data_IF_418722439973
#
_entry.id   IF_418722439973
#
_cell.length_a   1.000
_cell.length_b   1.000
_cell.length_c   1.000
_cell.angle_alpha   90.00
_cell.angle_beta   90.00
_cell.angle_gamma   90.00
#
_symmetry.space_group_name_H-M   'P 1'
#
loop_
_entity.id
_entity.type
_entity.pdbx_description
1 polymer ?
#
# COMPACT_ATOMS: atom_id res chain seq x y z
N UNK A 1 -16.42 -0.12 -21.58
CA UNK A 1 -15.91 -0.77 -20.49
C UNK A 1 -16.34 0.10 -19.19
N UNK A 2 -17.33 -0.61 -18.48
CA UNK A 2 -18.03 -0.04 -17.14
C UNK A 2 -16.81 0.37 -15.75
N UNK A 3 -17.17 1.43 -15.43
CA UNK A 3 -16.65 2.73 -14.36
C UNK A 3 -16.33 1.02 -13.58
N UNK A 4 -16.98 0.56 -13.16
CA UNK A 4 -17.17 -0.54 -11.87
C UNK A 4 -15.77 -1.72 -12.64
N UNK A 5 -16.26 -1.67 -13.67
CA UNK A 5 -14.88 -3.07 -14.14
C UNK A 5 -13.63 -2.85 -13.86
N UNK A 6 -12.88 -1.36 -14.42
CA UNK A 6 -11.82 -1.09 -14.13
C UNK A 6 -11.68 -0.83 -12.60
N UNK A 7 -12.25 -0.29 -11.92
CA UNK A 7 -11.80 -0.02 -10.31
C UNK A 7 -12.03 -1.62 -9.74
N UNK A 8 -12.59 -2.52 -9.96
CA UNK A 8 -12.88 -3.61 -9.67
C UNK A 8 -11.16 -4.55 -9.99
N UNK A 9 -11.19 -4.49 -11.38
CA UNK A 9 -9.46 -4.51 -11.89
C UNK A 9 -8.27 -4.33 -11.09
N UNK A 10 -8.40 -3.17 -11.02
CA UNK A 10 -7.28 -2.34 -10.22
C UNK A 10 -7.11 -2.81 -8.71
N UNK A 11 -8.10 -2.64 -7.72
CA UNK A 11 -8.55 -3.25 -6.61
C UNK A 11 -7.86 -4.57 -6.51
N UNK A 12 -8.78 -5.67 -7.26
CA UNK A 12 -8.37 -6.87 -7.08
C UNK A 12 -6.64 -6.77 -7.52
N UNK A 13 -6.20 -6.65 -8.06
CA UNK A 13 -4.48 -6.65 -8.41
C UNK A 13 -4.06 -6.02 -7.05
N UNK A 14 -4.29 -5.00 -6.30
CA UNK A 14 -3.62 -4.35 -5.30
C UNK A 14 -4.35 -5.62 -4.12
N UNK A 15 -5.39 -6.53 -4.15
CA UNK A 15 -5.36 -7.37 -3.08
C UNK A 15 -4.82 -8.55 -3.45
N UNK A 16 -4.24 -9.00 -4.74
CA UNK A 16 -3.20 -9.85 -5.22
C UNK A 16 -1.88 -9.85 -4.65
N UNK A 17 -1.42 -8.17 -4.40
CA UNK A 17 -0.32 -8.19 -3.87
C UNK A 17 -0.19 -8.61 -2.71
N UNK A 18 -1.47 -7.92 -2.19
CA UNK A 18 -1.92 -8.02 -0.47
C UNK A 18 -1.38 -9.41 -0.10
N UNK A 19 -1.91 -10.37 -0.81
CA UNK A 19 -2.00 -12.19 -0.70
C UNK A 19 -0.59 -12.63 -1.19
N UNK A 20 0.07 -12.31 -1.58
CA UNK A 20 1.63 -12.22 -2.42
C UNK A 20 2.40 -11.86 -0.71
N UNK A 21 2.16 -10.86 -0.50
CA UNK A 21 2.58 -9.94 0.68
C UNK A 21 2.65 -11.14 2.25
N UNK A 22 1.41 -11.88 2.50
CA UNK A 22 0.96 -12.90 3.33
C UNK A 22 1.37 -14.03 3.51
N UNK A 23 1.87 -14.58 2.10
CA UNK A 23 2.52 -15.89 2.16
C UNK A 23 4.35 -15.68 1.93
N UNK A 24 4.41 -14.09 2.41
CA UNK A 24 6.34 -14.38 1.91
C UNK A 24 6.46 -13.27 3.62
N UNK A 25 5.50 -13.08 4.34
CA UNK A 25 5.74 -12.84 5.53
C UNK A 25 6.87 -13.35 6.25
N UNK A 26 6.85 -14.64 6.82
CA UNK A 26 7.92 -15.28 7.73
C UNK A 26 8.57 -15.54 7.10
N UNK A 27 9.41 -15.57 5.93
CA UNK A 27 10.31 -16.25 5.31
C UNK A 27 11.07 -14.79 4.81
N UNK A 28 10.73 -14.10 4.03
CA UNK A 28 11.25 -13.29 3.18
C UNK A 28 10.68 -11.76 3.01
N UNK A 29 10.44 -11.60 4.46
CA UNK A 29 9.63 -10.09 4.87
C UNK A 29 10.01 -8.89 4.40
N UNK A 30 11.02 -8.63 3.58
CA UNK A 30 11.60 -7.08 2.86
C UNK A 30 10.69 -7.18 1.47
N UNK A 31 10.40 -8.44 0.87
CA UNK A 31 9.37 -8.80 -0.28
C UNK A 31 8.17 -8.87 0.38
N UNK A 32 7.55 -9.36 1.76
CA UNK A 32 6.59 -9.30 1.83
C UNK A 32 5.79 -7.71 2.29
N UNK A 33 7.20 -6.56 2.63
CA UNK A 33 6.38 -5.08 2.94
C UNK A 33 6.41 -4.67 1.09
N UNK A 34 7.34 -5.12 0.54
CA UNK A 34 7.11 -5.14 -1.16
C UNK A 34 5.89 -4.95 -1.89
N UNK A 35 5.43 -6.20 -1.86
CA UNK A 35 4.19 -6.09 -1.94
C UNK A 35 2.99 -5.78 -1.20
N UNK A 36 2.96 -5.19 0.50
CA UNK A 36 2.05 -4.02 0.88
C UNK A 36 2.53 -2.68 0.37
N UNK A 37 3.58 -2.21 -0.62
CA UNK A 37 3.45 -1.09 -1.01
C UNK A 37 3.30 -1.41 -2.24
N UNK A 38 2.96 -2.01 -3.19
CA UNK A 38 2.29 -2.28 -4.10
C UNK A 38 1.22 -2.58 -3.84
N UNK A 39 0.56 -3.53 -3.38
CA UNK A 39 -0.81 -3.58 -3.11
C UNK A 39 -1.44 -2.41 -2.59
N UNK A 40 -0.85 -1.13 -2.13
CA UNK A 40 -1.47 -0.34 -1.72
C UNK A 40 -1.39 0.75 -2.44
N UNK A 41 -0.66 0.83 -3.29
CA UNK A 41 -0.61 1.62 -4.41
C UNK A 41 -1.36 1.76 -5.31
N UNK A 42 -2.03 0.11 -6.24
CA UNK A 42 -2.81 -0.33 -6.38
C UNK A 42 -4.30 0.27 -5.98
N UNK A 43 -4.58 0.27 -5.30
CA UNK A 43 -6.01 0.38 -4.57
C UNK A 43 -6.03 1.99 -4.30
N UNK A 44 -4.90 2.70 -3.93
CA UNK A 44 -5.00 3.83 -3.61
C UNK A 44 -5.06 4.37 -5.50
N UNK A 45 -4.53 4.06 -6.29
CA UNK A 45 -5.00 4.11 -7.88
C UNK A 45 -6.20 3.98 -8.27
N UNK A 46 -6.99 2.89 -7.77
CA UNK A 46 -7.81 2.27 -8.13
C UNK A 46 -9.05 3.71 -7.96
N UNK A 47 -8.94 4.40 -6.79
CA UNK A 47 -9.62 5.20 -6.26
C UNK A 47 -9.86 6.53 -6.65
N UNK A 48 -8.41 6.82 -6.96
CA UNK A 48 -8.04 8.11 -8.18
C UNK A 48 -8.60 7.62 -9.17
N UNK A 49 -8.18 6.81 -10.13
CA UNK A 49 -9.18 6.57 -11.41
C UNK A 49 -10.20 6.29 -11.40
N UNK A 50 -11.16 6.42 -10.57
CA UNK A 50 -12.47 6.35 -10.37
C UNK A 50 -13.12 8.02 -10.06
N UNK A 51 -12.32 8.76 -9.56
CA UNK A 51 -12.83 10.03 -9.29
C UNK A 51 -12.27 11.00 -10.39
N UNK A 52 -11.10 10.02 -11.30
CA UNK A 52 -11.04 10.91 -12.43
C UNK A 52 -12.13 10.55 -14.13
N UNK A 53 -12.87 9.52 -13.24
CA UNK A 53 -13.82 8.72 -14.29
C UNK A 53 -14.40 9.93 -15.77
N UNK A 54 -14.64 10.90 -15.55
CA UNK A 54 -15.15 11.50 -16.58
C UNK A 54 -14.30 11.98 -17.62
N UNK A 55 -12.73 12.01 -17.42
CA UNK A 55 -11.16 11.81 -18.61
C UNK A 55 -11.63 11.04 -19.50
N UNK A 56 -11.77 9.55 -19.03
CA UNK A 56 -11.23 8.36 -19.80
C UNK A 56 -12.92 8.12 -20.56
N UNK A 57 -13.88 7.98 -19.86
CA UNK A 57 -15.10 8.01 -20.37
C UNK A 57 -16.05 8.81 -21.70
N UNK A 58 -15.45 10.08 -21.48
CA UNK A 58 -15.39 10.89 -23.28
C UNK A 58 -14.64 10.74 -24.27
N UNK A 59 -14.13 9.35 -24.54
CA UNK A 59 -13.20 8.66 -24.86
C UNK A 59 -14.29 7.94 -25.98
N UNK A 60 -14.20 8.63 -27.37
CA UNK A 60 -15.10 7.40 -28.09
C UNK A 60 -14.76 5.87 -28.71
N UNK A 61 -13.23 5.90 -28.70
CA UNK A 61 -13.22 4.28 -28.52
C UNK A 61 -12.95 3.37 -26.76
N UNK A 62 -12.82 2.44 -26.85
CA UNK A 62 -12.02 1.51 -25.62
C UNK A 62 -10.27 1.90 -25.50
N UNK A 63 -9.77 1.78 -26.61
CA UNK A 63 -8.50 2.07 -26.54
C UNK A 63 -7.72 3.07 -26.18
N UNK A 64 -8.50 4.11 -26.62
CA UNK A 64 -8.63 5.40 -26.21
C UNK A 64 -8.65 6.22 -24.75
N UNK A 65 -9.50 5.34 -24.23
CA UNK A 65 -10.13 5.06 -22.50
C UNK A 65 -8.87 4.20 -21.83
N UNK A 66 -8.34 3.30 -22.30
CA UNK A 66 -7.45 2.55 -21.78
C UNK A 66 -6.06 3.39 -21.76
N UNK A 67 -5.63 4.26 -22.52
CA UNK A 67 -4.70 4.29 -23.03
C UNK A 67 -4.79 6.08 -21.82
N UNK A 68 -5.58 6.88 -21.64
CA UNK A 68 -6.22 7.41 -20.81
C UNK A 68 -6.12 7.69 -19.37
N UNK A 69 -6.70 6.34 -19.30
CA UNK A 69 -6.58 5.18 -17.58
C UNK A 69 -5.43 4.89 -17.40
N UNK A 70 -4.46 4.58 -18.66
CA UNK A 70 -2.86 4.09 -18.12
C UNK A 70 -2.44 5.40 -17.96
N UNK A 71 -2.27 6.74 -18.68
CA UNK A 71 -1.70 8.15 -18.48
C UNK A 71 -1.99 8.76 -17.02
N UNK A 72 -3.45 8.77 -16.68
CA UNK A 72 -3.49 9.27 -15.10
C UNK A 72 -2.98 7.94 -14.41
N UNK A 73 -2.83 7.22 -14.90
CA UNK A 73 -2.00 6.09 -13.17
C UNK A 73 -0.90 6.41 -13.67
N UNK A 74 -0.26 6.23 -14.30
CA UNK A 74 0.93 6.98 -14.70
C UNK A 74 1.44 8.01 -14.40
N UNK A 75 0.65 9.23 -14.62
CA UNK A 75 1.17 10.29 -14.00
C UNK A 75 1.25 10.82 -12.42
N UNK A 76 0.66 9.70 -11.27
CA UNK A 76 0.47 9.57 -9.97
C UNK A 76 1.89 9.24 -9.65
N UNK A 77 2.85 8.64 -10.54
CA UNK A 77 3.95 7.95 -9.90
C UNK A 77 3.76 6.56 -8.92
N UNK A 78 5.14 6.77 -7.84
CA UNK A 78 4.95 5.76 -7.29
C UNK A 78 5.03 6.08 -5.85
N UNK A 79 4.73 7.45 -5.27
CA UNK A 79 4.86 8.15 -4.63
C UNK A 79 3.53 8.14 -3.55
N UNK A 80 4.02 7.07 -2.39
CA UNK A 80 2.66 6.45 -1.38
C UNK A 80 2.37 7.71 -0.74
N UNK A 81 3.28 8.10 0.11
CA UNK A 81 3.53 9.21 0.94
C UNK A 81 2.43 10.51 0.01
N UNK A 82 2.35 11.14 -1.07
CA UNK A 82 1.77 12.07 -1.70
C UNK A 82 0.09 11.54 -1.56
N UNK A 83 -0.11 10.14 -2.04
CA UNK A 83 -1.44 9.43 -1.91
C UNK A 83 -2.16 9.81 -0.63
N UNK A 84 -1.14 9.19 0.54
CA UNK A 84 -2.23 9.19 1.38
C UNK A 84 -2.14 9.85 1.98
N UNK A 85 -1.43 11.66 2.01
CA UNK A 85 -1.62 12.56 2.27
C UNK A 85 -2.59 13.67 1.66
N UNK A 86 -2.95 13.05 0.45
CA UNK A 86 -3.81 13.59 -0.49
C UNK A 86 -5.40 12.80 -0.19
N UNK A 87 -5.62 11.88 -0.10
CA UNK A 87 -6.60 11.09 0.66
C UNK A 87 -7.20 11.56 2.18
N UNK A 88 -5.98 11.70 3.33
CA UNK A 88 -6.02 12.71 4.75
C UNK A 88 -6.87 13.78 4.68
N UNK A 89 -6.41 14.69 3.94
CA UNK A 89 -6.45 15.68 3.53
C UNK A 89 -7.81 15.98 2.76
N UNK A 90 -8.67 15.08 2.45
CA UNK A 90 -10.21 14.48 1.94
C UNK A 90 -10.82 14.27 2.51
N UNK A 91 -10.32 13.56 3.71
CA UNK A 91 -11.24 12.73 5.05
C UNK A 91 -11.37 10.91 4.15
N UNK A 92 -10.76 10.87 2.93
CA UNK A 92 -10.93 9.51 2.87
C UNK A 92 -10.51 8.95 3.39
N UNK A 93 -9.05 8.87 3.97
CA UNK A 93 -8.25 7.84 4.60
C UNK A 93 -8.33 8.65 6.42
N UNK A 94 -8.24 7.83 7.28
CA UNK A 94 -8.11 8.27 8.57
C UNK A 94 -6.36 8.93 8.68
N UNK A 95 -6.25 9.55 9.70
CA UNK A 95 -4.89 9.09 10.16
C UNK A 95 -4.78 8.18 10.95
N UNK A 96 -3.52 7.35 11.09
CA UNK A 96 -3.36 5.85 11.91
C UNK A 96 -2.12 6.80 13.34
N UNK A 97 -2.60 5.91 14.16
CA UNK A 97 -1.49 5.92 14.92
C UNK A 97 -0.99 4.78 15.46
N UNK A 98 0.15 5.13 14.72
CA UNK A 98 1.24 3.87 15.39
C UNK A 98 1.96 3.48 16.30
N UNK A 99 2.42 2.46 17.16
CA UNK A 99 3.15 1.85 17.96
C UNK A 99 4.50 2.92 18.25
N UNK A 100 4.05 3.20 19.28
CA UNK A 100 5.85 4.19 19.69
C UNK A 100 6.93 3.41 19.39
N UNK A 101 8.17 3.73 18.38
CA UNK A 101 8.80 4.94 18.44
C UNK A 101 8.19 5.70 17.53
N UNK A 102 7.66 5.04 16.53
CA UNK A 102 7.45 5.32 15.08
C UNK A 102 6.13 6.94 15.05
N UNK A 103 6.67 8.07 14.23
CA UNK A 103 5.28 8.34 13.87
C UNK A 103 4.84 7.76 12.60
N UNK A 104 3.60 8.12 11.94
CA UNK A 104 2.84 7.62 10.85
C UNK A 104 3.56 8.20 9.90
N UNK A 105 4.46 9.48 9.43
CA UNK A 105 5.32 10.30 8.52
C UNK A 105 6.60 8.84 8.21
N UNK A 106 7.31 8.49 9.83
CA UNK A 106 8.07 7.55 9.60
C UNK A 106 7.64 6.25 8.64
N UNK A 107 6.29 5.69 8.64
CA UNK A 107 5.45 4.49 8.38
C UNK A 107 5.56 4.74 6.58
N UNK A 108 5.04 6.13 6.43
CA UNK A 108 4.65 6.53 4.80
C UNK A 108 6.31 6.50 4.24
N UNK A 109 7.27 7.50 4.75
CA UNK A 109 8.18 7.49 4.38
C UNK A 109 9.32 5.89 4.44
N UNK A 110 8.68 4.98 5.32
CA UNK A 110 9.74 3.51 5.12
C UNK A 110 8.93 2.62 4.18
N UNK A 111 7.62 3.09 3.84
CA UNK A 111 7.10 2.43 3.02
C UNK A 111 7.90 2.76 1.45
N UNK A 112 7.92 3.96 1.24
CA UNK A 112 8.07 4.36 0.17
C UNK A 112 9.97 4.22 -0.20
N UNK A 113 10.69 3.70 0.94
CA UNK A 113 11.83 3.05 0.51
C UNK A 113 11.81 2.08 0.59
N UNK A 114 10.66 0.63 1.02
CA UNK A 114 10.45 -0.13 0.71
C UNK A 114 10.67 -0.54 -1.13
N UNK A 115 10.31 0.47 -1.74
CA UNK A 115 10.00 -0.11 -3.04
C UNK A 115 11.68 -0.46 -3.48
N UNK A 116 12.66 0.34 -2.91
CA UNK A 116 13.73 0.61 -3.76
C UNK A 116 14.68 -0.56 -2.89
N UNK A 117 14.39 -0.57 -1.47
CA UNK A 117 15.41 -1.34 -0.68
C UNK A 117 14.84 -2.80 -0.70
N UNK A 118 14.08 -2.91 -1.28
CA UNK A 118 13.63 -4.76 -1.14
C UNK A 118 14.13 -5.42 -2.12
N UNK A 119 14.77 -4.34 -3.32
CA UNK A 119 15.00 -4.75 -4.69
C UNK A 119 16.64 -4.80 -4.86
N UNK A 120 17.31 -3.76 -4.53
CA UNK A 120 18.54 -3.15 -4.62
C UNK A 120 19.12 -3.05 -3.76
N UNK A 121 20.63 -3.50 -2.97
CA UNK A 121 21.40 -3.04 -2.07
C UNK A 121 21.38 -1.09 -2.15
N UNK A 122 21.14 -0.43 -1.24
CA UNK A 122 21.55 0.93 -1.09
C UNK A 122 22.55 1.44 -0.18
N UNK A 123 23.52 2.39 -0.41
CA UNK A 123 24.44 2.86 0.17
C UNK A 123 24.01 3.43 1.49
N UNK A 124 22.95 4.52 1.15
CA UNK A 124 22.17 4.71 2.77
C UNK A 124 20.62 3.94 2.79
N UNK A 125 20.69 3.18 3.88
CA UNK A 125 19.50 2.63 4.28
C UNK A 125 18.40 3.26 4.99
N UNK A 126 17.25 2.84 5.11
CA UNK A 126 16.54 4.11 5.52
C UNK A 126 16.41 4.00 7.24
N UNK A 127 16.44 3.23 7.47
CA UNK A 127 16.93 2.88 9.44
C UNK A 127 18.54 3.92 9.77
N UNK A 128 19.19 4.55 9.02
CA UNK A 128 20.31 5.09 8.91
C UNK A 128 19.97 6.39 8.46
N UNK A 129 18.58 6.66 8.28
CA UNK A 129 18.16 8.31 7.84
C UNK A 129 18.49 9.22 9.04
N UNK A 130 18.60 10.71 8.49
CA UNK A 130 19.07 11.80 9.86
C UNK A 130 17.98 12.30 9.81
N UNK A 131 17.86 12.66 11.25
CA UNK A 131 16.95 14.25 11.60
C UNK A 131 17.16 15.03 10.99
N UNK A 132 16.07 16.09 11.08
CA UNK A 132 16.62 17.76 11.63
C UNK A 132 17.50 18.12 12.16
N UNK A 133 18.21 17.43 13.35
CA UNK A 133 19.11 17.64 14.78
C UNK A 133 20.57 16.49 13.62
N UNK A 134 20.45 16.49 12.37
CA UNK A 134 21.84 15.65 12.17
C UNK A 134 21.77 14.53 13.00
N UNK A 135 21.14 13.71 13.57
CA UNK A 135 21.24 12.73 14.11
C UNK A 135 20.53 11.27 13.87
N UNK A 136 20.74 9.91 13.82
CA UNK A 136 20.29 8.80 13.20
C UNK A 136 18.71 8.97 13.32
N UNK A 137 17.43 8.84 13.35
CA UNK A 137 16.30 9.34 13.60
C UNK A 137 15.62 7.51 14.49
N UNK A 138 16.70 6.49 13.88
CA UNK A 138 15.85 4.57 14.50
C UNK A 138 17.53 4.27 15.27
N UNK A 139 18.11 5.23 15.67
CA UNK A 139 19.14 4.78 16.36
C UNK A 139 18.95 4.49 18.23
N UNK A 140 18.85 2.97 18.45
CA UNK A 140 18.72 2.96 19.96
C UNK A 140 19.90 2.99 20.88
N UNK A 141 21.17 2.86 20.31
CA UNK A 141 22.47 2.79 21.61
C UNK A 141 23.24 3.77 21.13
N UNK A 142 23.68 5.09 21.85
CA UNK A 142 24.62 5.58 21.75
C UNK A 142 26.01 4.95 21.88
N UNK A 143 26.15 3.58 22.21
CA UNK A 143 27.25 3.16 22.81
C UNK A 143 28.41 2.62 21.17
N UNK A 144 29.08 1.84 22.20
CA UNK A 144 30.24 1.83 20.64
C UNK A 144 29.86 0.51 19.63
N UNK A 145 28.54 0.30 19.80
CA UNK A 145 27.83 -0.42 19.05
C UNK A 145 26.65 0.01 18.64
N UNK A 146 26.44 0.87 17.70
CA UNK A 146 25.06 1.35 17.01
C UNK A 146 24.29 0.37 16.81
N UNK A 147 22.95 0.89 17.26
CA UNK A 147 22.02 -0.64 17.13
C UNK A 147 21.07 0.33 16.68
N UNK A 148 19.81 -0.25 15.56
CA UNK A 148 19.36 0.73 15.32
C UNK A 148 17.49 -0.47 14.92
N UNK A 149 16.81 0.33 15.14
CA UNK A 149 15.65 0.00 14.63
C UNK A 149 15.13 0.00 12.92
N UNK A 150 15.41 -1.41 13.02
CA UNK A 150 14.40 -1.50 11.33
C UNK A 150 13.56 -1.65 10.85
N UNK A 151 12.90 -0.32 10.39
CA UNK A 151 11.19 -0.44 10.40
C UNK A 151 10.88 -1.22 8.93
N UNK A 152 11.48 -1.17 8.16
CA UNK A 152 11.56 -2.26 7.07
C UNK A 152 11.27 -3.60 7.54
N UNK A 153 11.89 -3.92 8.65
CA UNK A 153 12.37 -5.30 9.74
C UNK A 153 10.99 -5.45 10.25
N UNK A 154 10.27 -4.58 10.95
CA UNK A 154 9.00 -4.38 11.90
C UNK A 154 7.83 -4.70 11.00
N UNK A 155 6.85 -5.22 12.19
CA UNK A 155 5.18 -5.50 11.44
C UNK A 155 4.60 -4.38 11.58
N UNK A 156 5.15 -3.35 11.92
CA UNK A 156 3.95 -1.64 12.13
C UNK A 156 3.78 -1.65 11.02
N UNK A 157 4.97 -1.56 10.09
CA UNK A 157 4.77 -0.93 8.52
C UNK A 157 3.62 -1.71 7.67
N UNK A 158 3.63 -2.99 7.83
CA UNK A 158 2.80 -4.03 6.98
C UNK A 158 1.15 -3.65 7.55
N UNK A 159 1.24 -3.70 9.48
CA UNK A 159 -0.52 -3.50 9.79
C UNK A 159 -0.41 -1.95 8.90
N UNK A 160 0.16 -1.16 8.78
CA UNK A 160 -0.38 0.32 8.47
C UNK A 160 -0.47 0.32 7.32
N UNK A 161 -0.42 -0.82 6.06
CA UNK A 161 -0.39 -0.75 4.82
C UNK A 161 -1.74 -1.07 4.61
N UNK A 162 -2.10 -2.43 5.32
CA UNK A 162 -3.21 -3.30 5.27
C UNK A 162 -4.49 -2.63 5.94
N UNK A 163 -4.24 -1.58 6.91
CA UNK A 163 -5.18 -1.03 7.29
C UNK A 163 -5.17 0.16 6.56
N UNK A 164 -4.67 1.07 5.57
CA UNK A 164 -4.90 2.02 4.36
C UNK A 164 -5.79 1.13 3.69
N UNK A 165 -5.39 0.01 3.20
CA UNK A 165 -5.73 -0.27 2.14
C UNK A 165 -7.44 -1.18 2.69
N UNK A 166 -7.74 -1.47 3.65
CA UNK A 166 -8.90 -2.00 4.04
C UNK A 166 -9.66 -1.15 4.15
N UNK A 167 -9.29 0.55 4.54
CA UNK A 167 -10.08 1.50 4.45
C UNK A 167 -10.49 2.48 3.50
N UNK A 168 -9.45 2.22 2.30
CA UNK A 168 -9.87 2.30 1.47
C UNK A 168 -10.59 1.16 0.20
N UNK A 169 -10.55 0.52 0.58
CA UNK A 169 -11.68 -1.10 -0.11
C UNK A 169 -13.06 -0.73 0.16
N UNK A 170 -13.30 -0.73 1.77
CA UNK A 170 -14.45 -0.22 2.32
C UNK A 170 -14.94 1.20 1.29
N UNK A 171 -14.10 1.94 1.44
CA UNK A 171 -14.61 3.14 1.23
C UNK A 171 -14.86 3.56 -0.75
N UNK A 172 -14.29 2.19 -1.39
CA UNK A 172 -14.47 1.98 -2.61
C UNK A 172 -15.86 1.28 -2.50
N UNK A 173 -16.09 -0.20 -2.27
CA UNK A 173 -17.69 -0.54 -2.51
C UNK A 173 -18.74 0.39 -1.67
N UNK A 174 -18.41 1.21 -0.59
CA UNK A 174 -19.41 1.90 -0.21
C UNK A 174 -19.72 3.34 -1.44
N UNK A 175 -18.70 3.67 -2.13
CA UNK A 175 -19.06 4.86 -2.60
C UNK A 175 -19.64 4.52 -3.99
N UNK A 176 -19.20 3.31 -4.59
CA UNK A 176 -18.98 2.57 -6.17
C UNK A 176 -20.04 1.36 -6.12
N UNK A 177 -20.77 0.75 -5.00
CA UNK A 177 -21.46 -0.26 -5.24
C UNK A 177 -20.51 -1.30 -5.92
N UNK A 178 -18.84 -1.13 -6.08
CA UNK A 178 -18.39 -2.60 -6.67
C UNK A 178 -18.24 -3.36 -5.64
N UNK A 179 -18.22 -5.03 -5.69
CA UNK A 179 -17.81 -5.88 -5.20
C UNK A 179 -16.18 -6.65 -5.37
N UNK A 180 -15.90 -6.55 -4.72
CA UNK A 180 -14.67 -7.04 -4.91
C UNK A 180 -14.44 -8.54 -4.49
N UNK A 181 -14.21 -9.64 -5.50
CA UNK A 181 -14.54 -11.27 -5.25
C UNK A 181 -13.65 -11.90 -4.25
N UNK A 182 -14.20 -12.20 -3.38
CA UNK A 182 -12.83 -12.72 -2.83
C UNK A 182 -12.35 -14.30 -2.68
N UNK A 183 -13.39 -14.97 -3.77
CA UNK A 183 -13.04 -16.36 -4.50
C UNK A 183 -12.22 -16.34 -5.25
N UNK A 184 -11.39 -15.61 -5.44
CA UNK A 184 -10.00 -15.43 -6.14
C UNK A 184 -9.22 -16.04 -6.11
N UNK A 185 -8.59 -15.83 -4.50
CA UNK A 185 -7.94 -16.30 -3.40
C UNK A 185 -8.49 -17.44 -2.57
N UNK A 186 -9.72 -17.55 -2.11
CA UNK A 186 -10.02 -18.70 -1.65
C UNK A 186 -9.48 -20.19 -2.62
N UNK A 187 -8.93 -21.28 -1.83
CA UNK A 187 -8.52 -22.21 -2.70
C UNK A 187 -6.87 -22.26 -2.73
N UNK A 188 -6.09 -21.18 -3.04
CA UNK A 188 -4.78 -20.52 -3.25
C UNK A 188 -3.95 -20.83 -2.49
N UNK A 189 -4.46 -20.86 -0.94
CA UNK A 189 -3.48 -21.12 0.41
C UNK A 189 -4.40 -22.18 1.45
N UNK A 190 -3.35 -22.74 2.63
CA UNK A 190 -4.34 -23.29 3.55
C UNK A 190 -5.44 -22.37 3.96
N UNK A 191 -6.20 -23.09 4.64
CA UNK A 191 -7.59 -22.40 5.33
C UNK A 191 -7.28 -21.89 6.36
N UNK A 192 -6.40 -21.82 6.94
CA UNK A 192 -6.06 -21.21 8.47
C UNK A 192 -5.02 -19.76 7.68
N UNK A 193 -4.25 -19.78 6.22
CA UNK A 193 -3.63 -18.09 6.55
C UNK A 193 -4.99 -18.17 5.46
N UNK A 194 -5.63 -18.38 4.94
CA UNK A 194 -7.32 -17.92 4.60
C UNK A 194 -7.99 -16.91 5.45
N UNK A 195 -8.05 -17.39 6.67
CA UNK A 195 -8.53 -17.17 7.81
C UNK A 195 -7.67 -16.40 8.29
N UNK A 196 -6.55 -16.15 8.39
CA UNK A 196 -6.34 -14.62 8.39
C UNK A 196 -6.03 -13.71 7.51
N UNK A 197 -5.97 -13.82 6.60
CA UNK A 197 -5.97 -12.83 5.50
C UNK A 197 -7.19 -12.09 5.24
N UNK A 198 -8.31 -12.75 5.68
CA UNK A 198 -9.97 -12.81 5.79
C UNK A 198 -10.01 -11.49 6.69
N UNK A 199 -9.30 -12.41 8.58
CA UNK A 199 -10.04 -11.35 8.92
C UNK A 199 -9.33 -10.37 8.89
N UNK A 200 -8.13 -9.71 8.46
CA UNK A 200 -7.64 -9.10 8.21
C UNK A 200 -8.05 -7.44 7.24
N UNK A 201 -8.62 -8.38 6.11
CA UNK A 201 -9.40 -7.34 4.81
C UNK A 201 -10.81 -7.50 4.83
N UNK A 202 -11.74 -8.35 5.41
CA UNK A 202 -12.75 -8.26 5.34
C UNK A 202 -13.46 -8.21 6.87
N UNK A 203 -13.10 -8.72 8.13
CA UNK A 203 -13.11 -9.03 9.14
C UNK A 203 -14.64 -10.03 9.28
N UNK A 204 -14.05 -10.93 9.27
CA UNK A 204 -14.55 -12.35 8.94
C UNK A 204 -14.35 -12.93 10.53
#
# INVERSE_FOLDING_TARGET
>A
MEKCQILSTWATAGMEDFYLSFELEDRWHKQSLFYCHQGLEKICKAYHIRKCSKQWMEQRSKDLALKKIDQIAKGLGHDIPRFVKCMQSRSILPSYRPPRPYSEDDLLEALQAVYIEARYPVPQPFYRTKGQDGKERFQISSSSFKIYHDLLGETALRDYARSMARTLLKKIEDEYSVRISYSRFSGKISAQDWERFANVFYGT
#
